data_IF_339655978555
#
_entry.id   IF_339655978555
#
_cell.length_a   1.000
_cell.length_b   1.000
_cell.length_c   1.000
_cell.angle_alpha   90.00
_cell.angle_beta   90.00
_cell.angle_gamma   90.00
#
_symmetry.space_group_name_H-M   'P 1'
#
loop_
_entity.id
_entity.type
_entity.pdbx_description
1 polymer ?
#
# COMPACT_ATOMS: atom_id res chain seq x y z
N UNK A 1 -12.89 8.81 24.05
CA UNK A 1 -11.94 9.72 22.85
C UNK A 1 -11.42 8.16 21.97
N UNK A 2 -11.95 8.52 20.96
CA UNK A 2 -11.15 7.00 19.84
C UNK A 2 -10.42 7.94 19.39
N UNK A 3 -8.78 7.40 19.51
CA UNK A 3 -7.64 7.42 19.04
C UNK A 3 -7.77 7.09 17.53
N UNK A 4 -7.67 8.13 16.59
CA UNK A 4 -7.80 7.50 15.80
C UNK A 4 -6.16 7.62 14.88
N UNK A 5 -5.99 5.74 14.75
CA UNK A 5 -4.24 5.85 14.57
C UNK A 5 -4.41 6.13 13.29
N UNK A 6 -2.81 6.26 12.59
CA UNK A 6 -2.55 6.75 10.75
C UNK A 6 -2.70 5.22 10.59
N UNK A 7 -3.48 5.00 9.21
CA UNK A 7 -3.52 3.79 8.81
C UNK A 7 -2.02 2.65 8.52
N UNK A 8 -0.85 3.64 8.62
CA UNK A 8 0.42 2.77 8.08
C UNK A 8 0.44 2.14 9.79
N UNK A 9 -0.38 2.81 10.76
CA UNK A 9 0.12 1.87 12.13
C UNK A 9 -0.48 0.77 12.56
N UNK A 10 -1.88 0.79 11.68
CA UNK A 10 -2.86 -0.60 11.42
C UNK A 10 -2.50 -1.36 10.47
N UNK A 11 -2.14 -0.89 9.30
CA UNK A 11 -1.20 -1.83 8.28
C UNK A 11 -0.22 -2.71 8.64
N UNK A 12 0.93 -1.74 9.38
CA UNK A 12 2.43 -2.28 10.17
C UNK A 12 1.95 -3.20 11.18
N UNK A 13 0.84 -2.57 11.70
CA UNK A 13 0.52 -4.03 12.77
C UNK A 13 -0.46 -5.27 12.50
N UNK A 14 -1.33 -5.37 11.21
CA UNK A 14 -1.74 -6.47 10.73
C UNK A 14 -0.02 -7.37 10.65
N UNK A 15 0.80 -6.80 9.74
CA UNK A 15 1.71 -7.28 8.84
C UNK A 15 2.60 -7.72 10.56
N UNK A 16 2.64 -7.13 11.57
CA UNK A 16 3.69 -7.64 12.55
C UNK A 16 2.85 -9.00 13.03
N UNK A 17 1.10 -9.29 13.22
CA UNK A 17 0.42 -9.70 13.76
C UNK A 17 0.44 -11.23 13.23
N UNK A 18 0.23 -11.16 11.65
CA UNK A 18 0.30 -12.17 10.76
C UNK A 18 2.02 -12.66 10.48
N UNK A 19 2.86 -12.04 10.64
CA UNK A 19 4.56 -12.48 10.61
C UNK A 19 4.92 -12.78 12.51
N UNK A 20 4.56 -12.36 13.44
CA UNK A 20 5.07 -12.77 15.10
C UNK A 20 3.98 -13.48 15.51
N UNK A 21 2.48 -13.15 15.19
CA UNK A 21 1.46 -13.94 15.96
C UNK A 21 1.26 -13.47 17.31
N UNK A 22 1.85 -12.28 17.34
CA UNK A 22 2.08 -11.57 18.84
C UNK A 22 1.25 -10.45 18.74
N UNK A 23 0.25 -10.77 19.88
CA UNK A 23 -0.60 -9.10 19.84
C UNK A 23 -0.05 -7.97 20.59
N UNK A 24 0.34 -6.94 19.80
CA UNK A 24 1.35 -5.59 20.47
C UNK A 24 -0.68 -4.91 20.45
N UNK A 25 0.16 -3.67 21.79
CA UNK A 25 -1.13 -2.21 21.64
C UNK A 25 -0.97 -1.62 20.66
N UNK A 26 -2.07 -1.24 19.78
CA UNK A 26 -1.70 -0.21 19.17
C UNK A 26 -1.04 1.10 19.41
N UNK A 27 -1.34 1.54 20.30
CA UNK A 27 -0.15 2.32 21.32
C UNK A 27 1.01 2.33 20.95
N UNK A 28 1.83 0.86 21.57
CA UNK A 28 3.03 0.48 21.82
C UNK A 28 3.91 0.48 20.19
N UNK A 29 3.23 -0.17 19.39
CA UNK A 29 3.18 -0.38 17.99
C UNK A 29 3.98 0.64 17.40
N UNK A 30 2.41 2.55 17.79
CA UNK A 30 2.87 3.53 17.36
C UNK A 30 4.26 3.90 17.67
N UNK A 31 4.58 4.08 19.07
CA UNK A 31 5.05 4.42 19.25
C UNK A 31 6.72 3.96 18.82
N UNK A 32 6.52 2.82 18.71
CA UNK A 32 7.69 2.03 18.42
C UNK A 32 8.47 2.48 16.69
N UNK A 33 7.20 2.63 15.96
CA UNK A 33 7.36 3.12 14.99
C UNK A 33 7.73 4.22 14.75
N UNK A 34 7.33 5.48 15.35
CA UNK A 34 7.91 7.09 15.62
C UNK A 34 9.30 6.64 16.09
N UNK A 35 9.72 6.02 17.23
CA UNK A 35 11.12 6.05 17.98
C UNK A 35 12.14 5.28 16.78
N UNK A 36 11.52 4.49 15.89
CA UNK A 36 12.45 3.22 14.84
C UNK A 36 12.53 4.43 13.53
N UNK A 37 12.11 5.91 13.30
CA UNK A 37 11.40 6.51 12.43
C UNK A 37 11.09 6.20 11.31
N UNK A 38 9.79 5.08 11.47
CA UNK A 38 9.53 4.86 10.49
C UNK A 38 8.41 5.44 10.49
N UNK A 39 7.23 6.10 10.76
CA UNK A 39 6.79 7.24 10.37
C UNK A 39 6.90 8.86 11.60
N UNK A 40 6.32 9.73 11.24
CA UNK A 40 6.16 11.17 11.74
C UNK A 40 5.57 10.92 12.81
N UNK A 41 5.60 11.82 14.35
CA UNK A 41 4.77 12.39 15.20
C UNK A 41 2.96 12.16 14.89
N UNK A 42 3.24 12.79 13.34
CA UNK A 42 1.77 12.97 12.70
C UNK A 42 0.93 11.77 12.11
N UNK A 43 2.05 10.71 11.81
CA UNK A 43 1.78 9.02 11.38
C UNK A 43 2.40 9.27 10.02
N UNK A 44 2.72 10.18 9.45
CA UNK A 44 2.93 10.28 8.01
C UNK A 44 4.45 9.39 8.55
N UNK A 45 4.65 8.11 7.24
CA UNK A 45 6.11 7.87 6.58
C UNK A 45 6.91 9.16 6.62
N UNK A 46 8.41 8.51 7.23
CA UNK A 46 10.00 9.06 6.63
C UNK A 46 10.03 8.97 5.83
N UNK A 47 10.98 9.92 5.27
CA UNK A 47 11.53 9.35 3.82
C UNK A 47 12.94 8.21 4.10
N UNK A 48 13.20 8.49 5.14
CA UNK A 48 13.84 7.31 5.57
C UNK A 48 13.83 5.84 5.59
N UNK A 49 12.39 5.85 5.97
CA UNK A 49 11.49 4.48 6.00
C UNK A 49 10.81 4.16 4.71
N UNK A 50 10.98 5.25 3.54
CA UNK A 50 10.72 5.08 2.30
C UNK A 50 11.93 4.64 1.22
N UNK A 51 12.90 4.87 1.92
CA UNK A 51 13.71 4.60 1.14
C UNK A 51 14.53 3.45 1.56
N UNK A 52 14.15 2.66 2.55
CA UNK A 52 14.85 1.59 2.70
C UNK A 52 13.62 0.56 2.27
N UNK A 53 12.54 0.98 2.07
CA UNK A 53 11.35 -0.29 1.82
C UNK A 53 11.02 -0.51 2.64
N UNK A 54 10.99 -0.12 4.35
CA UNK A 54 9.98 -0.18 5.32
C UNK A 54 8.82 0.44 5.60
N UNK A 55 8.20 1.74 4.58
CA UNK A 55 7.12 1.54 3.82
C UNK A 55 6.89 1.93 2.87
N UNK A 56 6.40 1.25 2.07
CA UNK A 56 5.46 1.47 0.34
C UNK A 56 4.82 2.57 0.73
N UNK A 57 5.57 3.26 -0.43
CA UNK A 57 4.36 5.08 -0.77
C UNK A 57 4.01 4.39 -1.69
N UNK A 58 2.63 4.17 -1.74
CA UNK A 58 2.27 3.92 -3.13
C UNK A 58 1.70 5.71 -3.93
N UNK A 59 2.36 6.41 -3.62
CA UNK A 59 1.74 7.78 -4.09
C UNK A 59 1.79 7.63 -5.80
N UNK A 60 0.84 8.10 -6.55
CA UNK A 60 1.29 8.36 -7.84
C UNK A 60 1.09 9.72 -8.17
N UNK A 61 2.26 10.51 -8.33
CA UNK A 61 2.34 11.44 -9.35
C UNK A 61 1.59 11.50 -10.43
N UNK A 62 1.56 12.62 -10.46
CA UNK A 62 0.57 13.05 -12.31
C UNK A 62 1.67 12.92 -13.02
N UNK A 63 1.43 12.28 -14.06
CA UNK A 63 1.55 11.94 -15.46
C UNK A 63 3.33 11.46 -15.75
N UNK A 64 3.23 10.07 -14.43
CA UNK A 64 4.25 9.48 -14.29
C UNK A 64 4.02 8.34 -15.66
N UNK A 65 5.47 8.00 -16.39
CA UNK A 65 5.45 6.70 -17.33
C UNK A 65 5.26 5.63 -16.89
N UNK A 66 4.57 4.69 -17.38
CA UNK A 66 4.71 2.86 -17.36
C UNK A 66 5.32 2.85 -16.65
N UNK A 67 6.74 2.73 -16.84
CA UNK A 67 7.98 1.94 -16.20
C UNK A 67 7.87 2.49 -14.69
N UNK A 68 7.59 4.18 -14.19
CA UNK A 68 6.86 4.69 -12.71
C UNK A 68 6.18 4.32 -11.98
N UNK A 69 4.91 4.40 -12.67
CA UNK A 69 3.85 3.08 -12.33
C UNK A 69 3.68 1.94 -11.82
N UNK A 70 4.71 0.86 -12.86
CA UNK A 70 5.11 -0.56 -12.58
C UNK A 70 5.98 -0.74 -11.32
N UNK A 71 6.52 0.74 -10.91
CA UNK A 71 8.01 0.84 -9.78
C UNK A 71 6.87 0.68 -8.68
N UNK A 72 5.72 1.55 -8.54
CA UNK A 72 4.57 1.76 -7.32
C UNK A 72 3.97 0.68 -6.99
N UNK A 73 3.74 0.24 -7.94
CA UNK A 73 2.84 -1.12 -8.13
C UNK A 73 3.33 -2.27 -9.41
N UNK A 74 4.14 -3.48 -8.64
CA UNK A 74 5.14 -3.81 -9.83
C UNK A 74 4.09 -5.59 -9.92
N UNK A 75 2.95 -5.67 -9.23
CA UNK A 75 1.77 -6.44 -9.30
C UNK A 75 1.65 -6.11 -11.04
N UNK A 76 1.51 -4.91 -11.76
CA UNK A 76 0.87 -4.66 -13.08
C UNK A 76 1.80 -5.21 -13.77
N UNK A 77 3.25 -5.31 -13.73
CA UNK A 77 4.06 -6.17 -14.60
C UNK A 77 3.56 -7.84 -15.14
N UNK A 78 2.74 -7.92 -14.43
CA UNK A 78 2.45 -9.70 -15.03
C UNK A 78 1.70 -9.02 -16.41
N UNK A 79 0.70 -7.95 -15.82
CA UNK A 79 -0.45 -7.79 -17.00
C UNK A 79 -0.08 -7.00 -18.34
N UNK A 80 -0.70 -6.93 -19.48
CA UNK A 80 -0.16 -6.48 -20.64
C UNK A 80 -0.38 -5.13 -20.61
N UNK A 81 0.75 -3.83 -21.54
CA UNK A 81 0.32 -2.86 -21.04
C UNK A 81 -0.81 -2.26 -21.88
N UNK A 82 -1.12 -2.91 -23.18
CA UNK A 82 -2.57 -2.44 -24.10
C UNK A 82 -3.59 -2.39 -23.12
N UNK A 83 -3.57 -3.00 -22.06
CA UNK A 83 -4.54 -3.14 -20.71
C UNK A 83 -4.84 -1.98 -19.85
N UNK A 84 -3.60 -0.96 -20.28
CA UNK A 84 -3.64 0.37 -18.86
C UNK A 84 -3.64 1.36 -20.11
N UNK A 85 -4.00 2.39 -19.23
CA UNK A 85 -4.92 3.57 -20.11
C UNK A 85 -4.64 4.69 -19.14
N UNK A 86 -3.80 5.77 -19.75
CA UNK A 86 -3.49 6.87 -19.10
C UNK A 86 -4.36 8.04 -19.40
N UNK A 87 -5.06 8.06 -18.00
CA UNK A 87 -6.53 9.30 -18.29
C UNK A 87 -5.97 10.43 -16.78
N UNK A 88 -6.29 11.77 -17.74
CA UNK A 88 -5.76 13.07 -16.92
C UNK A 88 -4.51 12.89 -16.24
N UNK A 89 -3.39 11.58 -16.28
CA UNK A 89 -2.02 11.77 -15.97
C UNK A 89 -1.90 10.56 -14.84
N UNK A 90 -3.23 9.63 -15.04
CA UNK A 90 -2.88 8.44 -13.69
C UNK A 90 -3.19 7.48 -14.81
N UNK A 91 -2.58 5.91 -14.43
CA UNK A 91 -2.80 4.90 -15.37
C UNK A 91 -3.75 4.24 -14.90
N UNK A 92 -4.99 3.94 -15.78
CA UNK A 92 -6.49 3.31 -15.32
C UNK A 92 -6.60 2.27 -16.01
N UNK A 93 -7.16 0.69 -15.03
CA UNK A 93 -7.16 -0.45 -15.68
C UNK A 93 -8.81 -0.52 -16.21
N UNK A 94 -9.06 -1.44 -17.13
CA UNK A 94 -10.38 -1.68 -17.71
C UNK A 94 -11.17 -2.18 -16.30
N UNK A 95 -12.36 -1.86 -16.18
CA UNK A 95 -13.59 -2.24 -14.86
C UNK A 95 -13.57 -3.64 -14.86
N UNK A 96 -13.22 -4.30 -15.75
CA UNK A 96 -13.55 -6.44 -15.70
C UNK A 96 -11.92 -6.40 -15.09
N UNK A 97 -11.06 -5.91 -15.06
CA UNK A 97 -9.75 -6.43 -14.54
C UNK A 97 -9.86 -5.61 -12.98
N UNK A 98 -10.18 -4.10 -13.18
CA UNK A 98 -10.88 -4.08 -11.34
C UNK A 98 -11.65 -5.46 -10.21
N UNK A 99 -12.71 -5.51 -11.11
CA UNK A 99 -13.95 -6.44 -10.88
C UNK A 99 -12.93 -7.76 -9.96
N UNK A 100 -12.54 -8.10 -11.03
CA UNK A 100 -11.11 -9.22 -10.62
C UNK A 100 -10.45 -9.05 -9.60
N UNK A 101 -9.42 -8.11 -9.75
CA UNK A 101 -8.58 -7.31 -8.76
C UNK A 101 -9.10 -7.88 -7.19
N UNK A 102 -10.13 -7.01 -7.25
CA UNK A 102 -11.67 -6.87 -5.67
C UNK A 102 -11.57 -8.03 -5.62
N UNK A 103 -11.74 -9.14 -6.54
CA UNK A 103 -12.76 -10.91 -6.26
C UNK A 103 -11.24 -11.25 -5.72
N UNK A 104 -10.37 -11.45 -5.80
CA UNK A 104 -8.83 -11.88 -5.70
C UNK A 104 -8.82 -11.61 -4.03
N UNK A 105 -8.83 -9.96 -4.15
CA UNK A 105 -8.32 -9.11 -2.61
C UNK A 105 -9.48 -10.05 -1.50
N UNK A 106 -10.54 -9.80 -1.96
CA UNK A 106 -11.69 -10.59 -0.95
C UNK A 106 -11.78 -11.84 -1.12
N UNK A 107 -11.30 -12.73 -1.70
CA UNK A 107 -11.15 -14.25 -1.74
C UNK A 107 -9.59 -14.94 -0.84
N UNK A 108 -9.08 -13.43 -0.70
CA UNK A 108 -7.79 -13.44 0.03
C UNK A 108 -6.52 -14.97 -0.53
N UNK A 109 -6.67 -14.97 -2.13
CA UNK A 109 -5.22 -15.61 -3.05
C UNK A 109 -4.56 -15.05 -2.98
N UNK A 110 -4.29 -13.76 -2.53
CA UNK A 110 -3.40 -13.22 -3.08
C UNK A 110 -2.46 -12.88 -1.62
N UNK A 111 -1.02 -12.82 -2.01
CA UNK A 111 -0.22 -12.45 -1.17
C UNK A 111 -0.34 -11.49 -0.65
N UNK A 112 -0.03 -10.96 0.85
CA UNK A 112 0.19 -9.63 1.51
C UNK A 112 0.49 -8.50 0.98
N UNK A 113 1.98 -8.88 -0.17
CA UNK A 113 2.40 -7.63 -0.64
C UNK A 113 1.55 -7.11 -1.76
N UNK A 114 1.01 -8.33 -2.60
CA UNK A 114 0.24 -7.94 -3.76
C UNK A 114 -1.04 -7.26 -3.22
N UNK A 115 -1.89 -7.99 -2.01
CA UNK A 115 -3.00 -7.47 -1.73
C UNK A 115 -3.09 -6.28 -1.39
N UNK A 116 -1.79 -5.43 -0.25
CA UNK A 116 -1.51 -4.23 -0.15
C UNK A 116 -1.63 -3.36 -1.50
N UNK A 117 -0.62 -3.83 -2.80
CA UNK A 117 -0.36 -3.17 -3.84
C UNK A 117 -1.66 -2.57 -4.49
N UNK A 118 -3.02 -3.92 -4.42
CA UNK A 118 -4.10 -3.64 -5.17
C UNK A 118 -5.05 -2.74 -4.35
N UNK A 119 -4.89 -3.30 -3.02
CA UNK A 119 -6.19 -2.01 -2.21
C UNK A 119 -5.57 -0.80 -2.04
N UNK A 120 -4.25 -0.50 -2.27
CA UNK A 120 -3.53 1.00 -2.33
C UNK A 120 -4.38 1.93 -3.78
N UNK A 121 -4.06 0.76 -4.40
CA UNK A 121 -4.47 1.09 -6.45
C UNK A 121 -5.88 1.47 -6.17
N UNK A 122 -7.09 0.81 -5.74
CA UNK A 122 -8.24 1.04 -5.46
C UNK A 122 -8.62 1.38 -4.54
N UNK A 123 -8.08 1.89 -3.02
CA UNK A 123 -8.28 3.16 -2.85
C UNK A 123 -8.63 4.70 -3.02
N UNK A 124 -7.13 4.76 -3.94
CA UNK A 124 -7.14 6.14 -4.66
C UNK A 124 -8.15 6.65 -5.69
N UNK A 125 -9.01 5.60 -5.98
CA UNK A 125 -9.85 6.14 -6.89
C UNK A 125 -11.17 5.26 -6.85
#
# INVERSE_FOLDING_TARGET
MEIIYPPLVEEGLKYYLETTQQSLDKSTFYRSMVERGIITETGLPTQQAIENGLVKDYYEDQGLSFDEFLRIYPIFEEYDEELFQCIDGYWEIPIDMKENLVSQLESGELNFEDAQQIQAYIEDR
#
